data_IF_898088970866
#
_entry.id   IF_898088970866
#
_cell.length_a   1.000
_cell.length_b   1.000
_cell.length_c   1.000
_cell.angle_alpha   90.00
_cell.angle_beta   90.00
_cell.angle_gamma   90.00
#
_symmetry.space_group_name_H-M   'P 1'
#
loop_
_entity.id
_entity.type
_entity.pdbx_description
1 polymer ?
#
# COMPACT_ATOMS: atom_id res chain seq x y z
N UNK A 1 -0.02 -45.23 -22.59
CA UNK A 1 -0.78 -44.79 -24.20
C UNK A 1 -1.84 -43.91 -23.55
N UNK A 2 -1.51 -42.66 -24.50
CA UNK A 2 -2.43 -41.90 -24.11
C UNK A 2 -2.82 -41.98 -25.10
N UNK A 3 -4.12 -41.62 -25.45
CA UNK A 3 -4.87 -41.43 -26.81
C UNK A 3 -5.40 -39.97 -27.07
N UNK A 4 -4.59 -39.11 -27.90
CA UNK A 4 -5.31 -37.63 -28.10
C UNK A 4 -6.63 -37.96 -29.43
N UNK A 5 -7.32 -37.08 -29.28
CA UNK A 5 -8.86 -37.60 -29.59
C UNK A 5 -8.50 -35.96 -30.70
N UNK A 6 -9.82 -36.07 -31.55
CA UNK A 6 -9.47 -35.06 -32.52
C UNK A 6 -10.15 -33.61 -32.07
N UNK A 7 -9.29 -32.46 -32.34
CA UNK A 7 -10.22 -31.18 -31.63
C UNK A 7 -11.52 -31.04 -32.06
N UNK A 8 -12.45 -30.32 -30.75
CA UNK A 8 -13.55 -29.57 -31.17
C UNK A 8 -13.59 -28.56 -31.07
N UNK A 9 -14.70 -28.15 -32.08
CA UNK A 9 -14.69 -26.94 -31.94
C UNK A 9 -16.39 -26.26 -30.83
N UNK A 10 -16.46 -25.16 -30.05
CA UNK A 10 -17.52 -24.77 -29.63
C UNK A 10 -18.39 -24.33 -30.82
N UNK A 11 -19.71 -24.88 -30.69
CA UNK A 11 -20.77 -24.48 -31.26
C UNK A 11 -21.62 -23.56 -30.16
N UNK A 12 -21.82 -23.66 -28.95
CA UNK A 12 -22.96 -22.77 -28.10
C UNK A 12 -22.38 -23.11 -26.95
N UNK A 13 -23.18 -21.73 -25.92
CA UNK A 13 -22.43 -22.09 -24.21
C UNK A 13 -24.02 -21.65 -23.54
N UNK A 14 -24.77 -22.75 -22.94
CA UNK A 14 -25.78 -22.95 -22.04
C UNK A 14 -25.54 -22.66 -20.78
N UNK A 15 -26.40 -21.65 -20.36
CA UNK A 15 -26.53 -21.77 -18.70
C UNK A 15 -27.87 -22.72 -18.62
N UNK A 16 -27.92 -23.03 -17.88
CA UNK A 16 -28.99 -24.04 -16.59
C UNK A 16 -28.73 -24.19 -15.21
N UNK A 17 -30.14 -24.18 -14.86
CA UNK A 17 -30.70 -24.30 -13.63
C UNK A 17 -30.98 -23.20 -12.92
N UNK A 18 -31.04 -22.82 -11.16
CA UNK A 18 -31.24 -21.95 -10.57
C UNK A 18 -30.18 -20.90 -10.48
N UNK A 19 -30.72 -19.76 -11.32
CA UNK A 19 -29.65 -18.28 -11.35
C UNK A 19 -29.51 -17.59 -11.01
N UNK A 20 -30.64 -17.75 -9.76
CA UNK A 20 -30.47 -16.36 -8.97
C UNK A 20 -29.88 -14.92 -8.80
N UNK A 21 -29.05 -14.90 -9.64
CA UNK A 21 -28.08 -13.94 -10.38
C UNK A 21 -28.59 -13.86 -12.22
N UNK A 22 -28.81 -12.35 -12.33
CA UNK A 22 -29.01 -12.08 -13.97
C UNK A 22 -28.40 -12.90 -15.01
N UNK A 23 -28.94 -13.24 -15.54
CA UNK A 23 -28.05 -13.96 -16.84
C UNK A 23 -27.35 -13.21 -17.50
N UNK A 24 -27.59 -12.03 -17.79
CA UNK A 24 -26.70 -11.25 -18.64
C UNK A 24 -25.42 -10.98 -17.96
N UNK A 25 -25.57 -11.19 -16.60
CA UNK A 25 -24.17 -10.75 -15.86
C UNK A 25 -23.59 -12.33 -16.20
N UNK A 26 -23.59 -12.95 -15.57
CA UNK A 26 -23.20 -14.31 -15.27
C UNK A 26 -23.05 -14.94 -17.36
N UNK A 27 -23.44 -14.58 -18.28
CA UNK A 27 -23.31 -14.50 -19.47
C UNK A 27 -21.83 -13.96 -19.97
N UNK A 28 -21.74 -12.39 -19.39
CA UNK A 28 -20.69 -11.51 -18.85
C UNK A 28 -19.40 -12.36 -18.66
N UNK A 29 -19.72 -13.11 -17.68
CA UNK A 29 -18.40 -14.02 -17.05
C UNK A 29 -17.29 -14.97 -18.35
N UNK A 30 -18.60 -15.23 -18.82
CA UNK A 30 -18.49 -16.60 -19.90
C UNK A 30 -17.09 -16.46 -20.97
N UNK A 31 -15.94 -16.52 -20.56
CA UNK A 31 -15.03 -16.05 -21.84
C UNK A 31 -14.83 -16.88 -22.83
N UNK A 32 -15.37 -17.90 -22.85
CA UNK A 32 -15.61 -19.13 -24.46
C UNK A 32 -16.44 -18.21 -25.37
N UNK A 33 -16.11 -18.78 -26.69
CA UNK A 33 -16.61 -17.61 -27.47
C UNK A 33 -17.33 -19.18 -28.73
N UNK A 34 -18.06 -18.75 -29.25
CA UNK A 34 -18.60 -19.60 -30.38
C UNK A 34 -17.62 -20.00 -31.48
N UNK A 35 -16.99 -20.94 -32.20
CA UNK A 35 -16.10 -21.27 -32.88
C UNK A 35 -14.35 -21.45 -32.76
N UNK A 36 -14.15 -21.42 -31.35
CA UNK A 36 -12.59 -21.11 -30.74
C UNK A 36 -12.71 -22.97 -30.20
N UNK A 37 -11.83 -22.90 -29.98
CA UNK A 37 -11.03 -24.66 -29.72
C UNK A 37 -11.52 -24.93 -28.64
N UNK A 38 -11.86 -26.32 -27.83
CA UNK A 38 -12.48 -26.35 -26.86
C UNK A 38 -11.23 -26.80 -26.19
N UNK A 39 -11.15 -25.74 -24.70
CA UNK A 39 -10.26 -25.55 -23.26
C UNK A 39 -10.92 -25.71 -22.19
N UNK A 40 -10.81 -27.74 -21.85
CA UNK A 40 -11.12 -27.61 -20.56
C UNK A 40 -10.29 -26.91 -19.55
N UNK A 41 -9.07 -26.13 -19.53
CA UNK A 41 -8.66 -25.19 -18.98
C UNK A 41 -9.54 -23.79 -18.52
N UNK A 42 -10.02 -23.38 -19.98
CA UNK A 42 -11.31 -21.88 -20.22
C UNK A 42 -12.35 -22.40 -19.64
N UNK A 43 -12.81 -23.77 -20.26
CA UNK A 43 -14.04 -23.98 -19.09
C UNK A 43 -13.82 -23.72 -17.92
N UNK A 44 -12.86 -24.69 -16.88
CA UNK A 44 -12.78 -24.67 -15.33
C UNK A 44 -12.35 -22.86 -15.26
N UNK A 45 -11.91 -22.06 -15.40
CA UNK A 45 -12.09 -20.13 -15.51
C UNK A 45 -13.30 -20.24 -15.49
N UNK A 46 -14.33 -20.22 -16.08
CA UNK A 46 -15.33 -20.09 -15.92
C UNK A 46 -16.32 -20.31 -15.49
N UNK A 47 -16.16 -21.82 -14.72
CA UNK A 47 -16.94 -22.48 -14.17
C UNK A 47 -16.39 -21.39 -12.33
N UNK A 48 -14.89 -21.54 -12.28
CA UNK A 48 -14.63 -20.66 -11.02
C UNK A 48 -15.51 -19.28 -11.24
N UNK A 49 -14.99 -18.80 -12.08
CA UNK A 49 -15.47 -17.23 -12.38
C UNK A 49 -17.27 -17.16 -11.75
N UNK A 50 -17.91 -18.01 -12.76
CA UNK A 50 -19.42 -18.17 -12.15
C UNK A 50 -19.68 -18.40 -10.31
N UNK A 51 -18.80 -19.29 -10.21
CA UNK A 51 -18.86 -19.74 -8.69
C UNK A 51 -18.46 -18.16 -7.84
N UNK A 52 -17.36 -18.10 -8.05
CA UNK A 52 -17.39 -16.75 -7.20
C UNK A 52 -17.56 -15.32 -7.61
N UNK A 53 -18.66 -15.55 -8.40
CA UNK A 53 -20.01 -14.35 -8.28
C UNK A 53 -21.06 -14.85 -7.68
N UNK A 54 -21.56 -16.44 -7.44
CA UNK A 54 -22.42 -16.35 -6.62
C UNK A 54 -21.51 -16.74 -5.36
N UNK A 55 -21.02 -16.60 -5.09
CA UNK A 55 -20.22 -16.41 -3.55
C UNK A 55 -20.08 -14.94 -3.15
N UNK A 56 -19.73 -14.08 -4.30
CA UNK A 56 -20.00 -12.31 -3.57
C UNK A 56 -21.49 -12.54 -3.27
N UNK A 57 -22.42 -13.25 -3.24
CA UNK A 57 -23.93 -13.23 -2.82
C UNK A 57 -24.19 -14.01 -1.52
N UNK A 58 -23.02 -15.11 -1.07
CA UNK A 58 -23.20 -15.75 0.02
C UNK A 58 -23.35 -17.38 0.01
N UNK A 59 -23.52 -17.44 -1.17
CA UNK A 59 -23.35 -19.16 -2.10
C UNK A 59 -22.17 -19.99 -2.39
N UNK A 60 -21.06 -20.10 -1.26
CA UNK A 60 -19.97 -20.10 -0.47
C UNK A 60 -19.66 -22.25 -1.41
N UNK A 61 -21.06 -22.52 -1.77
CA UNK A 61 -20.96 -23.77 -1.77
C UNK A 61 -21.49 -24.15 -3.15
N UNK A 62 -21.58 -23.24 -4.20
CA UNK A 62 -22.12 -23.45 -5.73
C UNK A 62 -21.63 -24.06 -6.58
N UNK A 63 -22.46 -25.12 -7.33
CA UNK A 63 -21.87 -26.34 -7.81
C UNK A 63 -22.28 -26.24 -9.03
N UNK A 64 -20.99 -26.16 -10.37
CA UNK A 64 -21.64 -25.83 -11.53
C UNK A 64 -21.13 -27.01 -12.19
N UNK A 65 -21.44 -27.23 -12.83
CA UNK A 65 -21.03 -28.77 -13.57
C UNK A 65 -21.16 -28.86 -15.47
N UNK A 66 -19.95 -28.70 -15.60
CA UNK A 66 -19.45 -28.49 -17.22
C UNK A 66 -20.07 -29.84 -18.04
N UNK A 67 -21.20 -29.94 -18.84
CA UNK A 67 -21.76 -31.00 -19.44
C UNK A 67 -21.68 -30.74 -20.83
N UNK A 68 -20.34 -31.51 -21.35
CA UNK A 68 -20.01 -30.80 -22.85
C UNK A 68 -21.06 -31.68 -23.62
N UNK A 69 -21.31 -31.22 -24.81
CA UNK A 69 -22.12 -31.97 -25.41
C UNK A 69 -21.97 -32.33 -27.20
N UNK A 70 -21.24 -33.85 -27.31
CA UNK A 70 -20.37 -33.84 -28.39
C UNK A 70 -20.91 -33.99 -29.72
N UNK A 71 -20.69 -33.57 -30.85
CA UNK A 71 -21.11 -34.27 -32.05
C UNK A 71 -20.03 -34.11 -32.73
N UNK A 72 -19.50 -35.77 -32.40
CA UNK A 72 -18.11 -36.44 -33.40
C UNK A 72 -18.75 -36.40 -35.48
N UNK A 73 -20.26 -36.01 -35.72
CA UNK A 73 -20.03 -35.78 -36.75
C UNK A 73 -19.51 -34.77 -37.68
N UNK A 74 -19.57 -33.26 -37.16
CA UNK A 74 -18.81 -31.84 -37.27
C UNK A 74 -18.09 -31.64 -36.20
N UNK A 75 -17.20 -32.39 -35.22
CA UNK A 75 -16.21 -32.12 -34.23
C UNK A 75 -16.73 -30.85 -33.59
N UNK A 76 -18.07 -30.29 -32.81
CA UNK A 76 -18.37 -29.62 -32.49
C UNK A 76 -19.16 -30.16 -30.95
N UNK A 77 -18.48 -29.13 -30.20
CA UNK A 77 -19.28 -29.25 -29.08
C UNK A 77 -20.18 -28.21 -28.60
N UNK A 78 -21.78 -28.42 -27.67
CA UNK A 78 -22.48 -27.59 -26.74
C UNK A 78 -21.37 -27.83 -25.37
N UNK A 79 -21.41 -26.49 -24.65
CA UNK A 79 -21.37 -26.52 -23.59
C UNK A 79 -22.10 -26.14 -22.42
N UNK A 80 -22.82 -26.77 -21.87
CA UNK A 80 -23.96 -26.44 -20.91
C UNK A 80 -23.75 -26.36 -19.20
N UNK A 81 -23.70 -24.81 -18.98
CA UNK A 81 -23.19 -24.68 -17.29
C UNK A 81 -24.53 -25.07 -16.62
N UNK A 82 -24.49 -26.28 -15.88
CA UNK A 82 -25.57 -26.29 -15.05
C UNK A 82 -25.27 -26.42 -13.21
N UNK A 83 -26.02 -25.05 -12.79
CA UNK A 83 -25.77 -24.35 -11.87
C UNK A 83 -26.41 -24.65 -10.81
N UNK A 84 -25.85 -25.00 -9.54
CA UNK A 84 -26.68 -25.36 -8.15
C UNK A 84 -26.39 -24.02 -7.56
N UNK A 85 -26.65 -23.08 -6.96
CA UNK A 85 -26.30 -22.10 -5.97
C UNK A 85 -26.26 -22.96 -4.38
N UNK A 86 -26.95 -23.76 -4.31
CA UNK A 86 -26.97 -23.97 -3.04
C UNK A 86 -27.53 -23.34 -1.52
N UNK A 87 -27.38 -23.20 -0.71
CA UNK A 87 -27.30 -22.53 0.76
C UNK A 87 -26.24 -20.73 0.47
N UNK A 88 -27.14 -19.86 0.69
CA UNK A 88 -26.54 -18.90 1.56
C UNK A 88 -26.14 -19.50 3.02
N UNK A 89 -24.88 -18.84 3.24
CA UNK A 89 -24.05 -19.01 4.56
C UNK A 89 -23.43 -17.67 4.95
N UNK A 90 -23.42 -17.77 5.98
CA UNK A 90 -22.50 -16.44 7.04
C UNK A 90 -21.64 -17.05 8.03
N UNK A 91 -20.24 -16.01 7.96
CA UNK A 91 -19.23 -16.61 8.13
C UNK A 91 -19.42 -16.72 9.94
N UNK A 92 -19.22 -17.44 10.56
CA UNK A 92 -19.27 -17.67 11.80
C UNK A 92 -17.95 -17.34 12.33
N UNK A 93 -16.88 -17.34 12.43
CA UNK A 93 -15.61 -17.42 12.69
C UNK A 93 -14.65 -17.08 11.82
N UNK A 94 -13.63 -16.73 11.78
CA UNK A 94 -12.01 -16.23 11.44
C UNK A 94 -10.99 -17.00 12.35
N UNK A 95 -10.48 -17.56 12.10
CA UNK A 95 -9.18 -18.74 12.56
C UNK A 95 -8.06 -18.17 11.88
N UNK A 96 -7.27 -17.62 12.68
CA UNK A 96 -5.82 -17.70 12.12
C UNK A 96 -5.01 -18.36 13.04
N UNK A 97 -4.26 -19.18 12.02
CA UNK A 97 -2.74 -20.34 12.50
C UNK A 97 -1.50 -19.34 11.83
N UNK A 98 -0.42 -19.94 12.23
CA UNK A 98 1.08 -19.47 11.80
C UNK A 98 1.87 -18.47 12.59
N UNK A 99 0.49 -17.89 12.94
CA UNK A 99 1.09 -16.22 13.62
C UNK A 99 1.89 -16.68 14.78
N UNK A 100 2.43 -17.03 15.29
CA UNK A 100 3.63 -17.07 16.10
C UNK A 100 4.27 -16.13 16.78
N UNK A 101 4.32 -14.89 16.36
CA UNK A 101 4.91 -13.57 16.67
C UNK A 101 3.86 -12.11 16.56
N UNK A 102 2.71 -12.37 15.12
CA UNK A 102 2.23 -11.61 15.27
C UNK A 102 1.22 -11.99 15.52
N UNK A 103 0.57 -10.58 16.81
CA UNK A 103 -0.48 -10.48 17.65
C UNK A 103 -2.16 -10.71 16.54
N UNK A 104 -2.90 -11.22 16.81
CA UNK A 104 -4.25 -12.28 15.98
C UNK A 104 -5.14 -10.55 15.28
N UNK A 105 -5.12 -9.35 15.98
CA UNK A 105 -5.68 -8.58 16.11
C UNK A 105 -4.92 -7.69 15.05
N UNK A 106 -3.74 -7.72 14.67
CA UNK A 106 -2.77 -7.16 13.25
C UNK A 106 -3.50 -8.06 12.04
N UNK A 107 -3.38 -8.87 12.19
CA UNK A 107 -4.15 -9.69 11.16
C UNK A 107 -5.54 -9.82 10.73
N UNK A 108 -6.16 -9.78 11.87
CA UNK A 108 -7.74 -9.53 11.72
C UNK A 108 -8.18 -8.01 11.13
N UNK A 109 -7.44 -7.02 11.58
CA UNK A 109 -7.82 -5.86 10.86
C UNK A 109 -7.56 -5.72 9.76
N UNK A 110 -7.03 -6.75 9.21
CA UNK A 110 -6.60 -6.77 7.20
C UNK A 110 -7.82 -7.44 6.74
N UNK A 111 -8.59 -7.90 7.39
CA UNK A 111 -9.56 -8.38 7.11
C UNK A 111 -10.73 -7.39 6.52
N UNK A 112 -11.26 -7.91 5.10
CA UNK A 112 -12.54 -7.41 4.85
C UNK A 112 -14.25 -8.09 4.91
N UNK A 113 -13.77 -9.61 4.74
CA UNK A 113 -14.64 -10.28 5.26
C UNK A 113 -15.46 -10.55 7.07
N UNK A 114 -16.24 -10.04 7.45
CA UNK A 114 -16.35 -9.71 8.80
C UNK A 114 -16.88 -11.14 9.42
N UNK A 115 -17.07 -11.49 10.54
CA UNK A 115 -17.27 -12.36 11.09
C UNK A 115 -18.71 -11.91 11.45
N UNK A 116 -19.82 -12.84 11.20
CA UNK A 116 -21.19 -12.73 11.78
C UNK A 116 -21.79 -12.28 10.06
N UNK A 117 -21.09 -11.87 9.40
CA UNK A 117 -21.53 -11.38 7.63
C UNK A 117 -21.72 -12.73 7.49
N UNK A 118 -22.12 -11.71 5.58
CA UNK A 118 -22.77 -12.91 4.86
C UNK A 118 -21.31 -13.57 4.53
N UNK A 119 -21.12 -14.50 3.57
CA UNK A 119 -19.75 -14.91 3.15
C UNK A 119 -20.19 -14.09 1.90
N UNK A 120 -18.42 -13.63 1.59
CA UNK A 120 -18.17 -12.93 0.34
C UNK A 120 -16.73 -13.27 -0.38
N UNK A 121 -17.05 -14.02 -1.36
CA UNK A 121 -15.51 -14.46 -2.10
C UNK A 121 -15.02 -13.35 -2.26
N UNK A 122 -15.62 -12.13 -2.73
CA UNK A 122 -14.58 -11.13 -3.20
C UNK A 122 -14.32 -10.25 -2.01
N UNK A 123 -14.55 -10.25 -0.75
CA UNK A 123 -14.24 -9.74 0.47
C UNK A 123 -13.18 -10.83 0.83
N UNK A 124 -13.11 -12.09 0.97
CA UNK A 124 -12.22 -13.19 1.18
C UNK A 124 -11.12 -12.51 0.49
N UNK A 125 -11.00 -13.02 -1.31
CA UNK A 125 -9.81 -12.38 -2.22
C UNK A 125 -9.29 -11.31 -1.72
N UNK A 126 -10.05 -9.99 -1.35
CA UNK A 126 -9.47 -8.83 -1.27
C UNK A 126 -8.98 -8.64 0.41
N UNK A 127 -9.20 -9.82 1.72
CA UNK A 127 -8.65 -9.94 2.56
C UNK A 127 -7.22 -10.72 2.83
N UNK A 128 -7.29 -11.78 1.66
CA UNK A 128 -6.04 -12.23 1.38
C UNK A 128 -5.16 -11.33 0.45
N UNK A 129 -5.58 -10.82 -0.34
CA UNK A 129 -4.49 -9.90 -0.88
C UNK A 129 -4.08 -8.96 -0.07
N UNK A 130 -4.62 -7.98 1.25
CA UNK A 130 -4.28 -7.26 1.83
C UNK A 130 -3.08 -8.06 3.28
N UNK A 131 -3.26 -9.48 3.54
CA UNK A 131 -2.57 -9.92 3.99
C UNK A 131 -1.26 -10.40 3.30
N UNK A 132 -1.32 -10.95 2.26
CA UNK A 132 -0.06 -11.02 1.49
C UNK A 132 0.73 -9.77 1.26
N UNK A 133 0.06 -8.75 0.71
CA UNK A 133 0.76 -7.23 1.17
C UNK A 133 1.46 -6.75 2.54
N UNK A 134 1.45 -7.77 3.94
CA UNK A 134 2.04 -7.68 5.03
C UNK A 134 3.80 -7.75 4.66
N UNK A 135 4.79 -6.91 5.18
CA UNK A 135 6.13 -7.46 4.73
C UNK A 135 6.30 -8.36 6.01
N UNK A 136 5.58 -8.70 7.06
CA UNK A 136 6.28 -9.79 7.60
C UNK A 136 5.42 -11.36 7.51
N UNK A 137 4.63 -11.56 6.43
CA UNK A 137 4.14 -12.82 6.18
C UNK A 137 4.42 -13.19 4.57
N UNK A 138 5.26 -14.22 4.48
CA UNK A 138 5.90 -14.85 3.03
C UNK A 138 4.55 -15.47 2.65
N UNK A 139 3.97 -16.25 3.23
CA UNK A 139 2.38 -16.95 2.31
C UNK A 139 1.17 -17.15 2.84
N UNK A 140 -0.02 -17.19 2.92
CA UNK A 140 -0.97 -16.46 3.13
C UNK A 140 -1.77 -17.97 2.61
N UNK A 141 -2.58 -18.72 3.27
CA UNK A 141 -3.77 -19.36 2.88
C UNK A 141 -4.97 -19.36 3.77
N UNK A 142 -6.09 -19.44 2.59
CA UNK A 142 -7.43 -18.90 3.20
C UNK A 142 -8.60 -19.75 2.84
N UNK A 143 -8.94 -21.09 3.80
CA UNK A 143 -9.37 -22.18 3.75
C UNK A 143 -10.61 -21.89 4.06
N UNK A 144 -12.15 -22.18 3.46
CA UNK A 144 -13.39 -21.89 3.78
C UNK A 144 -13.70 -23.63 4.29
N UNK A 145 -14.37 -23.58 5.75
CA UNK A 145 -14.91 -25.21 6.33
C UNK A 145 -15.84 -25.00 6.41
N UNK A 146 -17.12 -25.92 6.13
CA UNK A 146 -18.59 -25.97 6.56
C UNK A 146 -18.41 -26.51 8.38
N UNK A 147 -19.05 -25.60 8.87
CA UNK A 147 -19.53 -26.07 10.00
C UNK A 147 -20.37 -27.37 10.46
N UNK A 148 -19.81 -28.23 11.12
CA UNK A 148 -20.66 -30.01 11.04
C UNK A 148 -21.61 -29.39 11.95
N UNK A 149 -23.12 -29.57 11.70
CA UNK A 149 -24.40 -29.39 12.22
C UNK A 149 -25.30 -28.13 12.14
N UNK A 150 -24.57 -27.72 11.39
CA UNK A 150 -25.19 -26.16 10.80
C UNK A 150 -24.74 -25.67 9.19
N UNK A 151 -25.66 -25.94 8.18
CA UNK A 151 -25.42 -26.26 7.24
C UNK A 151 -25.45 -24.54 6.28
N UNK A 152 -25.56 -23.97 7.19
CA UNK A 152 -26.15 -21.95 7.05
C UNK A 152 -24.72 -21.47 7.33
N UNK A 153 -23.51 -22.14 7.95
CA UNK A 153 -22.53 -21.65 8.76
C UNK A 153 -21.14 -22.20 7.59
N UNK A 154 -20.01 -21.05 7.72
CA UNK A 154 -18.82 -21.44 7.43
C UNK A 154 -17.85 -20.61 8.28
N UNK A 155 -16.79 -21.31 8.37
CA UNK A 155 -15.33 -21.00 9.27
C UNK A 155 -14.69 -20.60 8.49
N UNK A 156 -13.78 -19.44 8.47
CA UNK A 156 -12.91 -19.16 7.78
C UNK A 156 -11.00 -19.46 8.58
N UNK A 157 -10.36 -20.19 7.64
CA UNK A 157 -9.68 -20.49 8.27
C UNK A 157 -8.00 -19.85 7.72
N UNK A 158 -7.50 -19.51 8.52
CA UNK A 158 -6.31 -18.50 7.41
C UNK A 158 -5.02 -18.75 8.27
N UNK A 159 -4.70 -19.67 7.57
CA UNK A 159 -3.24 -19.84 7.90
C UNK A 159 -2.35 -19.29 7.38
N UNK A 160 -1.39 -19.14 7.95
CA UNK A 160 -0.18 -18.02 7.59
C UNK A 160 1.28 -18.03 7.95
N UNK A 161 2.18 -17.83 6.67
CA UNK A 161 3.61 -18.32 6.98
C UNK A 161 4.05 -16.84 7.74
N UNK A 162 5.27 -16.51 8.83
CA UNK A 162 5.64 -15.60 9.10
C UNK A 162 7.00 -15.62 8.76
N UNK A 163 7.87 -14.39 8.07
CA UNK A 163 8.88 -13.97 7.45
C UNK A 163 9.41 -13.07 8.85
N UNK A 164 11.35 -13.20 8.46
CA UNK A 164 11.62 -11.82 9.49
C UNK A 164 11.00 -10.08 8.29
N UNK A 165 10.65 -9.47 9.24
CA UNK A 165 10.44 -7.91 8.90
C UNK A 165 11.36 -6.94 9.15
N UNK A 166 12.38 -7.56 9.75
CA UNK A 166 13.38 -6.53 9.97
C UNK A 166 14.53 -6.44 8.21
N UNK A 167 14.64 -5.17 8.02
CA UNK A 167 15.78 -4.86 7.27
C UNK A 167 16.92 -4.19 7.41
N UNK A 168 17.77 -4.05 6.69
CA UNK A 168 18.95 -3.32 7.48
C UNK A 168 19.59 -3.02 5.32
N UNK A 169 19.29 -1.70 5.75
CA UNK A 169 19.92 -1.07 4.45
C UNK A 169 21.64 -0.51 4.72
N UNK A 170 22.26 -0.59 4.20
CA UNK A 170 23.45 0.00 3.67
C UNK A 170 23.95 0.45 2.98
N UNK A 171 24.18 1.58 2.45
CA UNK A 171 24.73 2.35 0.60
C UNK A 171 25.88 3.04 1.24
N UNK A 172 26.02 3.60 -0.26
CA UNK A 172 27.59 4.53 -0.22
C UNK A 172 27.25 4.71 -1.87
N UNK A 173 27.47 6.22 -2.10
CA UNK A 173 27.25 6.80 -3.09
C UNK A 173 28.29 7.93 -2.96
N UNK A 174 28.28 9.00 -4.04
CA UNK A 174 29.25 9.81 -4.24
C UNK A 174 28.53 10.93 -5.39
N UNK A 175 27.90 11.67 -4.63
CA UNK A 175 27.25 13.13 -5.57
C UNK A 175 28.70 13.91 -5.86
N UNK A 176 28.56 15.15 -7.15
CA UNK A 176 29.50 16.23 -7.51
C UNK A 176 29.08 17.17 -6.27
N UNK A 177 28.08 17.76 -5.86
CA UNK A 177 27.52 18.74 -4.49
C UNK A 177 27.94 17.91 -3.75
N UNK A 178 27.31 16.72 -3.06
CA UNK A 178 26.76 16.33 -1.60
C UNK A 178 28.55 15.63 -0.97
N UNK A 179 29.44 15.28 -2.20
CA UNK A 179 30.25 14.23 -2.08
C UNK A 179 30.22 12.84 -1.53
N UNK A 180 31.11 12.24 -0.57
CA UNK A 180 30.32 10.87 -0.16
C UNK A 180 29.46 10.96 0.43
N UNK A 181 28.43 9.87 -0.19
CA UNK A 181 26.47 9.70 0.91
C UNK A 181 26.95 8.27 1.44
N UNK A 182 27.33 8.31 2.94
CA UNK A 182 26.49 6.96 3.33
C UNK A 182 25.83 7.06 4.30
N UNK A 183 24.54 5.80 4.10
CA UNK A 183 23.46 5.68 4.51
C UNK A 183 23.57 4.46 5.08
N UNK A 184 22.95 4.33 6.73
CA UNK A 184 22.82 2.91 7.36
C UNK A 184 21.23 3.41 7.92
N UNK A 185 20.23 2.28 7.60
CA UNK A 185 19.62 2.19 7.88
C UNK A 185 18.47 0.66 8.68
N UNK A 186 18.27 0.61 9.51
CA UNK A 186 17.76 -0.87 10.20
C UNK A 186 16.08 -0.34 10.38
N UNK A 187 15.36 -1.14 10.22
CA UNK A 187 13.87 -1.25 10.43
C UNK A 187 13.24 -2.64 10.79
N UNK A 188 11.96 -2.28 11.63
CA UNK A 188 11.81 -3.82 11.97
C UNK A 188 10.00 -3.41 11.73
N UNK A 189 9.41 -4.02 10.91
CA UNK A 189 7.85 -3.47 10.34
C UNK A 189 7.05 -3.82 11.41
N UNK A 190 6.99 -5.24 12.18
CA UNK A 190 6.09 -5.66 13.20
C UNK A 190 6.63 -5.34 14.31
N UNK A 191 7.18 -4.95 14.51
CA UNK A 191 7.92 -4.75 16.17
C UNK A 191 7.43 -5.15 17.41
N UNK A 192 7.53 -6.23 17.85
CA UNK A 192 7.28 -7.24 19.19
C UNK A 192 5.77 -7.79 18.24
N UNK A 193 5.71 -7.97 17.23
CA UNK A 193 3.82 -8.91 16.92
C UNK A 193 2.81 -8.08 16.57
N UNK A 194 3.24 -6.12 16.86
CA UNK A 194 1.90 -4.99 16.98
C UNK A 194 1.62 -4.72 15.52
N UNK A 195 2.50 -5.07 13.97
CA UNK A 195 2.13 -4.51 13.43
C UNK A 195 2.58 -3.05 12.85
N UNK A 196 3.45 -2.75 14.21
CA UNK A 196 3.73 -1.51 14.29
C UNK A 196 5.23 -1.17 13.72
N UNK A 197 5.75 -0.22 12.95
CA UNK A 197 7.10 -0.12 12.58
C UNK A 197 7.81 0.64 13.52
N UNK A 198 9.19 0.18 13.73
CA UNK A 198 9.96 0.88 14.24
C UNK A 198 11.61 1.21 13.30
N UNK A 199 12.51 2.22 13.19
CA UNK A 199 13.08 2.68 12.48
C UNK A 199 14.03 3.75 13.29
N UNK A 200 15.52 3.18 12.57
CA UNK A 200 16.23 4.03 12.76
C UNK A 200 17.41 4.04 11.94
N UNK A 201 17.47 5.66 11.31
CA UNK A 201 18.17 6.03 10.03
C UNK A 201 19.86 7.04 10.25
N UNK A 202 20.88 6.53 9.60
CA UNK A 202 21.89 7.47 9.78
C UNK A 202 22.11 8.24 8.52
N UNK A 203 22.68 8.84 8.04
CA UNK A 203 22.90 9.28 7.05
C UNK A 203 23.66 10.07 7.50
N UNK A 204 25.05 10.19 6.33
CA UNK A 204 26.36 11.27 6.88
C UNK A 204 26.83 11.63 5.21
N UNK A 205 26.80 13.11 4.84
CA UNK A 205 27.40 13.34 3.56
C UNK A 205 28.08 14.82 4.01
N UNK A 206 29.13 15.41 3.14
CA UNK A 206 30.04 16.44 3.61
C UNK A 206 29.18 17.51 4.23
N UNK A 207 28.07 17.86 3.48
CA UNK A 207 26.96 18.55 4.12
C UNK A 207 26.40 18.75 4.82
N UNK A 208 26.34 16.93 5.34
CA UNK A 208 24.85 16.32 5.98
C UNK A 208 25.08 15.33 7.17
N UNK A 209 24.40 15.39 8.46
CA UNK A 209 24.50 14.57 9.05
C UNK A 209 23.06 14.29 9.84
N UNK A 210 22.41 13.19 9.64
CA UNK A 210 20.91 13.08 10.31
C UNK A 210 21.08 11.65 11.02
N UNK A 211 20.52 11.83 12.00
CA UNK A 211 20.38 10.61 12.72
C UNK A 211 18.60 10.57 12.74
N UNK A 212 18.14 10.08 12.71
CA UNK A 212 16.55 9.70 12.58
C UNK A 212 15.82 8.40 13.31
N UNK A 213 15.33 8.70 14.60
CA UNK A 213 14.52 7.58 15.20
C UNK A 213 13.02 7.99 14.54
N UNK A 214 12.44 6.60 14.11
CA UNK A 214 10.72 6.90 13.45
C UNK A 214 10.11 5.24 14.61
N UNK A 215 9.01 5.96 14.45
CA UNK A 215 8.06 4.74 15.06
C UNK A 215 6.66 4.90 14.42
N UNK A 216 5.94 4.36 13.62
CA UNK A 216 4.82 4.06 13.10
C UNK A 216 3.53 3.47 13.43
N UNK A 217 2.21 3.53 14.23
CA UNK A 217 1.37 2.60 14.24
C UNK A 217 0.69 2.80 12.74
N UNK A 218 0.35 2.08 12.20
CA UNK A 218 -0.60 2.43 10.59
C UNK A 218 -1.93 2.17 11.18
N UNK A 219 -2.74 1.78 12.20
CA UNK A 219 -3.77 1.63 12.59
C UNK A 219 -4.01 1.82 13.67
N UNK A 220 -3.85 3.28 13.96
CA UNK A 220 -3.97 3.85 15.41
C UNK A 220 -5.72 4.16 15.46
N UNK A 221 -6.57 4.11 14.45
CA UNK A 221 -7.95 3.59 14.14
C UNK A 221 -8.12 2.74 13.54
N UNK A 222 -9.18 2.15 13.66
CA UNK A 222 -9.69 0.54 12.67
C UNK A 222 -10.17 1.25 11.42
N UNK A 223 -10.27 2.99 10.88
CA UNK A 223 -10.24 3.29 9.34
C UNK A 223 -8.84 3.62 8.79
N UNK A 224 -8.11 2.88 9.42
CA UNK A 224 -6.58 3.10 8.69
C UNK A 224 -6.20 4.38 9.02
N UNK A 225 -6.71 5.47 10.14
CA UNK A 225 -5.37 6.29 10.39
C UNK A 225 -4.61 6.23 11.05
N UNK A 226 -3.47 6.34 10.45
CA UNK A 226 -1.93 6.10 10.94
C UNK A 226 -1.53 7.33 12.13
N UNK A 227 -0.06 6.87 13.13
CA UNK A 227 -0.33 7.99 14.13
C UNK A 227 1.13 7.37 13.99
N UNK A 228 2.27 8.11 14.05
CA UNK A 228 3.38 7.93 13.88
C UNK A 228 4.36 9.21 14.95
N UNK A 229 5.82 8.78 15.37
CA UNK A 229 6.22 9.92 16.43
C UNK A 229 7.75 9.44 15.37
N UNK A 230 8.33 10.99 15.38
CA UNK A 230 9.69 11.07 14.61
C UNK A 230 10.50 12.36 16.09
N UNK A 231 12.26 11.57 16.27
CA UNK A 231 12.98 12.10 16.59
C UNK A 231 14.04 12.02 15.82
N UNK A 232 14.35 13.37 15.43
CA UNK A 232 15.86 13.28 14.17
C UNK A 232 16.66 14.42 15.55
N UNK A 233 17.65 14.32 15.26
CA UNK A 233 18.87 15.55 15.00
C UNK A 233 19.92 15.33 13.55
N UNK A 234 19.83 16.75 12.84
CA UNK A 234 20.59 16.95 12.08
C UNK A 234 21.22 18.06 12.42
N UNK A 235 22.82 17.99 11.63
CA UNK A 235 23.73 18.76 11.38
C UNK A 235 23.75 19.30 10.16
N UNK A 236 23.71 20.31 9.96
CA UNK A 236 24.29 20.83 8.13
C UNK A 236 25.04 22.13 7.94
N UNK A 237 25.83 21.75 7.46
CA UNK A 237 26.96 22.60 6.96
C UNK A 237 26.50 22.93 5.52
N UNK A 238 26.57 24.11 5.55
CA UNK A 238 26.22 25.27 4.53
C UNK A 238 27.24 25.65 3.78
N UNK A 239 27.99 25.66 4.32
CA UNK A 239 29.69 26.05 3.41
C UNK A 239 29.69 25.04 2.33
N UNK A 240 30.06 23.73 2.95
CA UNK A 240 29.81 22.49 1.94
C UNK A 240 28.45 22.36 0.79
N UNK A 241 28.06 23.01 0.84
CA UNK A 241 26.20 23.29 0.32
C UNK A 241 26.78 24.17 -1.04
N UNK A 242 27.84 24.93 -1.08
CA UNK A 242 28.19 26.40 -1.86
C UNK A 242 27.01 27.22 -1.91
N UNK A 243 26.68 27.08 -0.57
CA UNK A 243 26.32 28.64 0.12
C UNK A 243 26.61 29.39 1.28
N UNK A 244 26.33 30.51 2.08
CA UNK A 244 26.80 31.27 3.10
C UNK A 244 27.21 30.00 3.28
N UNK A 245 28.58 30.52 4.59
CA UNK A 245 29.70 29.49 5.68
C UNK A 245 28.76 29.79 6.94
N UNK A 246 27.94 28.66 7.62
CA UNK A 246 27.59 28.89 8.91
C UNK A 246 27.50 26.88 9.03
N UNK A 247 27.08 26.31 10.21
CA UNK A 247 26.48 25.32 10.97
C UNK A 247 25.34 25.31 11.60
N UNK A 248 24.26 24.58 11.25
CA UNK A 248 23.01 24.44 12.13
C UNK A 248 22.76 22.73 12.61
N UNK A 249 22.82 22.89 13.83
CA UNK A 249 22.12 21.44 14.39
C UNK A 249 20.70 22.14 14.56
N UNK A 250 20.02 20.53 14.47
CA UNK A 250 18.44 20.89 14.36
C UNK A 250 18.22 19.96 15.05
N UNK A 251 17.14 20.13 16.19
CA UNK A 251 17.08 18.85 16.74
C UNK A 251 15.20 18.49 17.14
N UNK A 252 15.00 17.93 16.55
CA UNK A 252 13.41 17.94 15.78
C UNK A 252 12.37 16.33 16.66
N UNK A 253 11.42 16.99 17.38
CA UNK A 253 10.80 15.92 17.72
C UNK A 253 8.99 15.98 17.31
N UNK A 254 8.69 15.56 16.73
CA UNK A 254 7.44 15.44 15.96
C UNK A 254 5.97 14.15 16.07
N UNK A 255 5.13 14.63 16.44
CA UNK A 255 3.91 13.52 16.45
C UNK A 255 3.18 13.64 15.10
N UNK A 256 3.00 13.09 14.46
CA UNK A 256 2.25 13.41 13.05
C UNK A 256 0.81 11.97 12.82
N UNK A 257 0.04 12.17 12.15
CA UNK A 257 -1.52 11.54 11.84
C UNK A 257 -0.91 11.49 10.18
N UNK A 258 -1.69 10.49 9.59
CA UNK A 258 -1.69 10.25 8.16
C UNK A 258 -3.28 9.57 7.99
N UNK A 259 -4.41 10.35 7.60
CA UNK A 259 -5.22 10.25 6.90
C UNK A 259 -5.57 9.81 5.56
N UNK A 260 -5.87 8.29 5.35
CA UNK A 260 -6.13 8.03 4.35
C UNK A 260 -7.52 8.48 3.43
N UNK A 261 -7.07 9.83 2.33
CA UNK A 261 -9.16 9.71 2.34
C UNK A 261 -9.46 9.11 1.28
N UNK A 262 -8.76 8.34 0.16
CA UNK A 262 -9.09 7.59 -0.83
C UNK A 262 -8.33 6.48 -0.86
N UNK A 263 -7.96 5.92 -2.39
CA UNK A 263 -7.05 5.24 -2.54
C UNK A 263 -5.79 5.98 -3.45
N UNK A 264 -6.12 7.31 -3.44
CA UNK A 264 -5.09 8.31 -4.46
C UNK A 264 -4.37 9.24 -3.10
N UNK A 265 -5.81 9.39 -2.75
CA UNK A 265 -5.40 10.78 -1.61
C UNK A 265 -5.26 10.58 0.09
N UNK A 266 -3.29 11.52 0.48
CA UNK A 266 -3.47 10.70 2.14
C UNK A 266 -3.20 12.38 2.05
N UNK A 267 -3.86 12.81 3.63
CA UNK A 267 -3.42 13.77 4.66
C UNK A 267 -2.74 13.65 5.60
N UNK A 268 -1.54 14.64 5.53
CA UNK A 268 -0.98 14.12 7.08
C UNK A 268 -1.02 15.66 7.96
N UNK A 269 -0.96 15.46 9.33
CA UNK A 269 -0.89 16.92 9.74
C UNK A 269 0.32 15.99 11.13
N UNK A 270 1.20 17.15 11.12
CA UNK A 270 2.21 16.57 12.45
C UNK A 270 2.19 17.56 13.02
N UNK A 271 2.58 18.09 14.58
CA UNK A 271 2.81 18.99 15.40
C UNK A 271 4.26 18.39 16.00
N UNK A 272 4.79 19.17 16.48
CA UNK A 272 6.26 18.94 17.12
C UNK A 272 7.06 20.12 18.03
N UNK A 273 8.03 20.19 18.73
CA UNK A 273 9.30 20.74 19.09
C UNK A 273 10.45 20.50 18.34
N UNK A 274 11.02 21.33 17.61
CA UNK A 274 12.45 22.14 16.96
C UNK A 274 12.89 22.79 18.35
N UNK A 275 14.62 22.37 18.36
CA UNK A 275 16.00 23.29 19.10
C UNK A 275 16.85 23.35 17.52
N UNK A 276 16.81 24.39 17.38
CA UNK A 276 17.67 25.24 16.37
C UNK A 276 19.17 25.91 17.06
N UNK A 277 20.37 25.25 16.75
CA UNK A 277 21.25 25.56 17.16
C UNK A 277 22.32 26.07 15.80
N UNK A 278 22.12 27.68 15.66
CA UNK A 278 23.48 28.36 14.55
C UNK A 278 24.91 28.43 14.94
N UNK A 279 25.89 27.94 14.36
CA UNK A 279 26.85 28.45 14.52
C UNK A 279 28.00 29.30 13.40
N UNK A 280 28.62 29.79 14.03
CA UNK A 280 29.56 30.52 12.73
C UNK A 280 30.45 30.09 12.68
N UNK A 281 31.25 30.07 11.65
CA UNK A 281 32.52 30.09 10.80
C UNK A 281 33.30 30.88 11.31
N UNK A 282 35.00 30.80 11.10
CA UNK A 282 35.95 32.33 10.47
C UNK A 282 35.36 33.06 9.01
N UNK A 283 34.82 31.75 8.48
CA UNK A 283 33.76 32.69 6.75
C UNK A 283 32.56 32.91 6.95
N UNK A 284 31.68 33.25 8.33
CA UNK A 284 30.76 33.25 8.12
C UNK A 284 30.43 34.88 7.39
N UNK A 285 29.42 34.90 6.63
CA UNK A 285 29.39 36.42 6.73
C UNK A 285 28.75 37.06 7.60
N UNK A 286 28.62 38.56 7.76
CA UNK A 286 28.42 39.79 8.51
C UNK A 286 26.94 39.58 8.52
N UNK A 287 25.78 39.57 7.89
CA UNK A 287 24.36 39.27 8.26
C UNK A 287 24.05 37.97 8.97
N UNK A 288 24.72 36.80 9.04
CA UNK A 288 24.82 35.45 10.02
C UNK A 288 24.99 36.35 11.68
N UNK A 289 26.22 36.93 11.52
CA UNK A 289 27.14 37.56 12.67
C UNK A 289 26.05 38.71 13.41
N UNK A 290 25.04 39.38 12.97
CA UNK A 290 24.61 40.32 13.00
C UNK A 290 22.57 40.00 13.68
N UNK A 291 22.74 38.63 12.69
CA UNK A 291 21.18 37.97 13.18
C UNK A 291 21.37 37.96 14.49
N UNK A 292 23.14 36.66 14.88
CA UNK A 292 22.81 36.01 16.32
C UNK A 292 23.05 36.97 17.31
N UNK A 293 23.88 38.23 17.27
CA UNK A 293 24.04 39.15 17.99
C UNK A 293 22.67 39.78 18.51
N UNK A 294 21.68 39.86 17.61
CA UNK A 294 20.37 40.27 18.10
C UNK A 294 19.91 39.29 18.67
N UNK A 295 18.93 38.04 17.96
CA UNK A 295 18.18 37.31 18.05
C UNK A 295 19.01 36.08 19.16
N UNK A 296 19.93 35.86 19.20
CA UNK A 296 20.92 34.58 20.11
C UNK A 296 21.18 33.52 18.69
N UNK A 297 21.42 32.66 19.24
CA UNK A 297 22.36 30.96 18.74
C UNK A 297 20.74 29.71 18.74
N UNK A 298 20.11 30.18 19.79
CA UNK A 298 19.95 28.77 20.21
C UNK A 298 17.90 29.09 20.39
N UNK A 299 17.12 28.65 19.12
CA UNK A 299 15.64 28.69 19.14
C UNK A 299 15.25 27.25 19.03
N UNK A 300 14.66 28.26 20.21
CA UNK A 300 13.35 26.53 19.56
C UNK A 300 11.79 26.92 19.53
N UNK A 301 10.83 26.11 18.93
CA UNK A 301 9.79 26.34 17.77
C UNK A 301 9.32 25.30 17.96
N UNK A 302 7.90 25.61 18.21
CA UNK A 302 7.01 25.09 18.14
C UNK A 302 6.46 24.72 16.56
N UNK A 303 6.12 23.68 16.12
CA UNK A 303 5.91 23.29 15.01
C UNK A 303 4.83 22.25 14.92
N UNK A 304 3.68 22.92 13.13
CA UNK A 304 2.65 22.56 12.75
C UNK A 304 3.54 22.20 11.61
N UNK A 305 3.13 21.24 11.06
CA UNK A 305 3.01 20.39 9.91
C UNK A 305 1.87 19.65 9.11
N UNK A 306 1.54 20.18 7.90
CA UNK A 306 0.16 19.81 7.30
C UNK A 306 0.62 19.36 5.85
N UNK A 307 0.78 18.09 5.34
CA UNK A 307 0.86 17.66 3.78
C UNK A 307 -0.33 17.40 3.22
N UNK A 308 -0.62 17.51 2.01
CA UNK A 308 -1.75 16.33 1.32
C UNK A 308 -0.85 16.25 0.06
N UNK A 309 -1.16 14.58 -0.33
CA UNK A 309 0.07 13.84 -1.25
C UNK A 309 -1.50 13.11 -2.33
N UNK A 310 -1.49 13.50 -3.54
CA UNK A 310 -2.22 12.74 -4.26
C UNK A 310 -1.06 12.42 -5.62
N UNK A 311 -1.50 10.58 -5.46
CA UNK A 311 -0.66 9.76 -6.32
C UNK A 311 -1.41 8.74 -7.29
N UNK A 312 -1.58 9.55 -8.66
CA UNK A 312 -2.74 8.54 -9.90
C UNK A 312 -1.81 8.07 -10.67
N UNK A 313 -0.32 7.85 -10.38
CA UNK A 313 0.83 6.95 -11.09
C UNK A 313 0.11 5.93 -11.56
N UNK A 314 0.35 4.91 -12.96
CA UNK A 314 0.17 3.61 -12.81
C UNK A 314 1.15 2.70 -12.54
N UNK A 315 2.20 3.41 -12.02
CA UNK A 315 3.16 2.49 -11.48
C UNK A 315 4.05 3.12 -10.54
N UNK A 316 4.74 2.68 -9.73
CA UNK A 316 6.02 3.40 -8.52
C UNK A 316 7.67 3.64 -9.19
N UNK A 317 7.98 2.68 -10.61
CA UNK A 317 9.17 2.80 -10.62
C UNK A 317 8.88 2.36 -12.15
N UNK A 318 9.67 3.81 -12.80
CA UNK A 318 9.16 4.38 -14.22
C UNK A 318 7.51 4.26 -14.49
N UNK A 319 6.97 5.31 -14.22
CA UNK A 319 5.84 5.86 -14.25
C UNK A 319 5.19 5.77 -16.11
N UNK A 320 4.32 5.80 -16.54
CA UNK A 320 4.10 6.16 -17.98
C UNK A 320 2.50 6.75 -17.93
N UNK A 321 2.15 7.02 -16.98
CA UNK A 321 0.94 7.67 -16.99
C UNK A 321 0.33 7.83 -15.50
N UNK A 322 -0.41 9.18 -15.29
CA UNK A 322 -0.98 9.65 -14.16
C UNK A 322 -0.05 10.78 -13.55
N UNK A 323 0.07 11.49 -12.40
CA UNK A 323 0.69 12.61 -11.92
C UNK A 323 0.49 12.02 -10.51
N UNK A 324 1.49 12.60 -9.74
CA UNK A 324 2.11 13.00 -8.09
C UNK A 324 1.62 14.50 -7.99
N UNK A 325 1.05 14.89 -6.81
CA UNK A 325 0.94 16.22 -6.51
C UNK A 325 0.94 15.98 -5.01
N UNK A 326 1.90 16.74 -4.30
CA UNK A 326 2.14 17.12 -2.96
C UNK A 326 2.22 18.29 -2.00
N UNK A 327 1.30 19.37 -1.67
CA UNK A 327 1.51 20.42 -1.34
C UNK A 327 1.83 20.08 0.22
N UNK A 328 2.96 20.82 0.97
CA UNK A 328 3.19 20.95 1.87
C UNK A 328 3.00 22.50 2.63
N UNK A 329 2.28 22.50 4.07
CA UNK A 329 2.50 23.53 4.54
C UNK A 329 3.60 23.35 6.22
N UNK A 330 4.62 24.56 6.36
CA UNK A 330 4.89 23.83 7.97
C UNK A 330 4.75 25.65 8.45
N UNK A 331 4.66 25.47 9.51
CA UNK A 331 4.46 26.70 10.73
C UNK A 331 5.17 26.71 11.64
N UNK A 332 6.28 27.49 12.25
CA UNK A 332 6.28 27.67 13.22
C UNK A 332 5.33 29.12 14.40
N UNK A 333 4.56 28.11 14.93
CA UNK A 333 3.17 28.82 15.47
C UNK A 333 3.61 30.00 16.85
N UNK A 334 2.98 30.85 16.71
CA UNK A 334 3.34 32.27 17.90
C UNK A 334 3.72 31.79 19.66
N UNK A 335 4.73 32.41 20.09
CA UNK A 335 5.59 31.39 21.05
C UNK A 335 6.55 30.48 20.54
N UNK A 336 7.18 30.65 19.41
CA UNK A 336 8.43 30.61 19.09
C UNK A 336 9.12 30.99 19.00
N UNK A 337 10.67 31.29 18.88
CA UNK A 337 11.63 31.83 18.97
C UNK A 337 11.94 32.47 17.53
N UNK A 338 11.70 31.71 16.27
CA UNK A 338 11.18 32.00 15.41
C UNK A 338 9.98 31.80 14.74
N UNK A 339 8.82 32.81 14.47
CA UNK A 339 7.86 32.41 13.48
C UNK A 339 7.82 32.88 12.35
N UNK A 340 7.77 31.78 11.31
CA UNK A 340 7.06 31.76 10.24
C UNK A 340 6.53 30.70 9.30
N UNK A 341 6.03 30.65 8.26
CA UNK A 341 5.56 30.06 7.68
C UNK A 341 5.82 29.49 6.02
N UNK A 342 5.97 28.23 6.21
CA UNK A 342 6.79 27.90 4.32
C UNK A 342 5.76 26.71 3.96
N UNK A 343 5.20 27.13 2.20
CA UNK A 343 4.76 26.10 1.72
C UNK A 343 5.18 26.05 0.54
N UNK A 344 5.48 24.50 0.74
CA UNK A 344 5.74 23.74 -0.84
C UNK A 344 4.79 22.97 -1.75
N UNK A 345 5.31 22.94 -3.18
CA UNK A 345 3.87 22.47 -3.79
C UNK A 345 5.23 21.50 -4.84
N UNK A 346 4.99 20.23 -5.08
CA UNK A 346 5.67 19.51 -5.78
C UNK A 346 4.40 18.49 -6.89
N UNK A 347 5.00 19.14 -8.35
CA UNK A 347 3.86 18.36 -9.11
C UNK A 347 4.94 17.18 -9.68
N UNK A 348 4.55 16.26 -10.70
CA UNK A 348 5.17 15.25 -10.91
C UNK A 348 3.55 14.56 -11.89
N UNK A 349 4.32 15.27 -13.72
CA UNK A 349 3.01 14.45 -14.03
C UNK A 349 4.06 13.11 -15.37
N UNK A 350 3.09 12.56 -16.12
CA UNK A 350 3.48 11.62 -16.96
C UNK A 350 2.44 11.38 -17.65
N UNK A 351 2.58 11.88 -19.09
CA UNK A 351 1.91 11.80 -20.36
C UNK A 351 2.12 10.77 -21.42
N UNK A 352 1.46 9.33 -21.57
CA UNK A 352 2.38 8.71 -22.52
C UNK A 352 1.71 8.83 -24.11
N UNK A 353 2.37 9.32 -24.64
CA UNK A 353 2.52 9.85 -26.20
C UNK A 353 2.40 8.59 -26.95
N UNK A 354 2.74 7.86 -26.67
CA UNK A 354 2.51 6.13 -27.22
C UNK A 354 3.12 5.16 -26.66
N UNK A 355 3.62 3.52 -26.90
CA UNK A 355 3.08 2.84 -26.30
C UNK A 355 4.76 2.55 -25.61
N UNK A 356 6.05 3.69 -26.11
CA UNK A 356 7.17 3.31 -26.15
C UNK A 356 7.71 4.90 -25.30
N UNK A 357 6.84 5.74 -25.54
CA UNK A 357 7.22 7.23 -25.29
C UNK A 357 6.35 8.10 -24.24
N UNK A 358 6.95 8.28 -22.93
CA UNK A 358 6.05 9.22 -22.30
C UNK A 358 6.87 10.67 -21.89
N UNK A 359 6.23 11.95 -21.96
CA UNK A 359 6.55 12.94 -21.98
C UNK A 359 6.29 13.23 -20.08
N UNK A 360 7.54 13.66 -19.50
CA UNK A 360 7.51 14.00 -17.99
C UNK A 360 7.73 15.25 -18.04
N UNK A 361 7.06 16.11 -16.41
CA UNK A 361 7.11 17.03 -16.24
C UNK A 361 7.04 17.40 -15.01
N UNK A 362 8.15 17.91 -14.53
CA UNK A 362 8.39 18.30 -13.18
C UNK A 362 8.28 19.84 -12.65
N UNK A 363 7.37 20.10 -11.47
CA UNK A 363 7.59 21.17 -11.05
C UNK A 363 7.37 21.54 -9.26
N UNK A 364 8.42 22.32 -9.23
CA UNK A 364 8.53 22.63 -7.40
C UNK A 364 8.64 24.20 -7.50
N UNK A 365 7.22 24.52 -6.59
CA UNK A 365 7.29 25.62 -6.33
C UNK A 365 7.59 25.52 -4.48
N UNK A 366 8.21 27.03 -3.62
CA UNK A 366 8.10 27.20 -2.97
C UNK A 366 8.14 28.67 -2.20
N UNK A 367 7.23 29.02 -1.01
CA UNK A 367 7.05 30.24 -0.36
C UNK A 367 7.47 30.35 0.76
N UNK A 368 8.08 31.09 1.33
CA UNK A 368 8.25 31.20 2.88
C UNK A 368 8.45 33.17 3.40
N UNK A 369 8.10 32.97 4.35
CA UNK A 369 7.63 34.40 4.94
C UNK A 369 7.52 34.39 6.93
N UNK A 370 7.94 35.23 7.15
CA UNK A 370 7.96 35.42 8.66
C UNK A 370 9.04 36.28 9.48
#
# INVERSE_FOLDING_TARGET
>A
NITEGEPYTIRDVNLRGNLLVPEEELRGLITLQEGEVFSRSEANQVVQALADRFGEDGYAFAVINTIPNLDDATSQVDLTFAIDPGRRVYVRRINFTGNLKTNDDVLRREMRQAEGGWFSTKDIKRSQIRLQRLPYLADVQVDSQPVPGSPDQVDIDVAVEERNSGSLNVGLGYGQTEGFLFNAAVSQSNFLGTGNEVGFAFNNSDSDTLYSLTYNNPYYTPDGVSRGFRLSYRETDAGENNTADYVVDRLLGLLNYGFPLNEFDTWRVGAGLENLHIKTTESSPQEIFDYLDENGDDFWNIKLESSWSRDSRNRVIFPTEGYLNRVGLEVALPGSDTEYYKIDYLHRGYFPLNDTLTLTWRGVLGYGDG
#
